data_IF_281277988586
#
_entry.id   IF_281277988586
#
_cell.length_a   1.000
_cell.length_b   1.000
_cell.length_c   1.000
_cell.angle_alpha   90.00
_cell.angle_beta   90.00
_cell.angle_gamma   90.00
#
_symmetry.space_group_name_H-M   'P 1'
#
loop_
_entity.id
_entity.type
_entity.pdbx_description
1 polymer ?
#
# COMPACT_ATOMS: atom_id res chain seq x y z
N UNK A 1 -41.80 2.99 18.00
CA UNK A 1 -40.97 3.37 16.89
C UNK A 1 -39.59 3.59 17.85
N UNK A 2 -39.00 2.95 18.17
CA UNK A 2 -37.54 3.16 19.02
C UNK A 2 -36.78 4.01 17.94
N UNK A 3 -36.70 5.23 17.78
CA UNK A 3 -35.11 5.60 16.87
C UNK A 3 -33.84 4.48 16.79
N UNK A 4 -33.12 3.55 16.15
CA UNK A 4 -32.11 3.19 16.59
C UNK A 4 -30.91 4.55 16.56
N UNK A 5 -30.46 4.55 17.76
CA UNK A 5 -29.64 5.42 18.57
C UNK A 5 -28.62 5.58 17.29
N UNK A 6 -28.05 6.65 16.82
CA UNK A 6 -26.93 6.59 15.60
C UNK A 6 -25.97 6.32 16.56
N UNK A 7 -24.81 5.06 15.86
CA UNK A 7 -23.47 4.77 16.76
C UNK A 7 -22.73 6.15 16.88
N UNK A 8 -22.15 6.11 17.98
CA UNK A 8 -21.29 6.94 18.26
C UNK A 8 -19.75 6.46 18.81
N UNK A 9 -18.85 7.48 19.01
CA UNK A 9 -17.61 7.05 19.15
C UNK A 9 -17.21 7.82 20.65
N UNK A 10 -16.72 6.71 21.66
CA UNK A 10 -16.17 7.27 22.53
C UNK A 10 -14.74 8.46 22.39
N UNK A 11 -15.09 9.39 22.78
CA UNK A 11 -13.53 10.19 22.84
C UNK A 11 -12.40 10.24 23.84
N UNK A 12 -13.46 9.89 25.02
CA UNK A 12 -12.72 10.20 26.41
C UNK A 12 -13.94 10.49 27.22
N UNK A 13 -13.20 10.73 28.75
CA UNK A 13 -14.07 11.12 29.28
C UNK A 13 -14.21 12.43 30.24
N UNK A 14 -14.48 13.08 31.19
CA UNK A 14 -14.67 14.42 31.45
C UNK A 14 -15.10 14.82 32.89
N UNK A 15 -14.86 15.70 33.59
CA UNK A 15 -16.17 16.17 34.37
C UNK A 15 -15.32 15.86 35.56
N UNK A 16 -16.41 15.77 36.64
CA UNK A 16 -15.68 15.11 38.44
C UNK A 16 -16.25 13.71 38.16
N UNK A 17 -14.54 13.05 38.71
CA UNK A 17 -14.40 11.55 38.38
C UNK A 17 -14.19 10.83 36.99
N UNK A 18 -14.42 11.94 36.27
CA UNK A 18 -14.03 11.29 34.68
C UNK A 18 -15.60 10.37 34.25
N UNK A 19 -16.50 10.98 34.92
CA UNK A 19 -17.85 10.23 34.93
C UNK A 19 -18.47 10.21 33.31
N UNK A 20 -19.04 12.11 32.81
CA UNK A 20 -18.48 11.87 31.43
C UNK A 20 -18.29 11.60 30.71
N UNK A 21 -18.69 11.22 29.71
CA UNK A 21 -18.07 10.70 28.19
C UNK A 21 -18.74 11.87 27.31
N UNK A 22 -17.24 12.01 26.70
CA UNK A 22 -17.38 13.08 25.38
C UNK A 22 -17.51 11.71 24.26
N UNK A 23 -18.43 12.02 23.30
CA UNK A 23 -19.33 11.32 22.10
C UNK A 23 -19.23 11.68 20.78
N UNK A 24 -18.93 11.74 20.03
CA UNK A 24 -19.33 11.97 18.93
C UNK A 24 -20.07 11.22 17.98
N UNK A 25 -21.29 11.60 16.80
CA UNK A 25 -21.65 10.57 16.25
C UNK A 25 -20.46 10.33 14.89
N UNK A 26 -21.13 9.00 14.47
CA UNK A 26 -20.12 8.42 13.70
C UNK A 26 -19.86 9.46 12.34
N UNK A 27 -20.72 10.09 11.84
CA UNK A 27 -20.45 11.07 10.78
C UNK A 27 -19.87 12.38 11.33
N UNK A 28 -19.31 12.63 11.93
CA UNK A 28 -18.24 13.35 12.93
C UNK A 28 -17.44 13.32 11.95
N UNK A 29 -16.75 11.80 11.80
CA UNK A 29 -15.80 11.53 10.95
C UNK A 29 -15.71 11.61 9.43
N UNK A 30 -16.52 11.42 8.66
CA UNK A 30 -16.96 11.62 7.54
C UNK A 30 -15.78 12.68 6.64
N UNK A 31 -15.26 13.89 7.61
CA UNK A 31 -14.04 14.66 6.84
C UNK A 31 -12.81 13.72 8.13
N UNK A 32 -11.83 14.56 8.02
CA UNK A 32 -10.61 14.54 8.55
C UNK A 32 -10.38 14.87 10.37
N UNK A 33 -9.75 13.72 10.78
CA UNK A 33 -9.91 14.04 12.28
C UNK A 33 -8.01 13.96 12.35
N UNK A 34 -7.53 15.51 12.91
CA UNK A 34 -5.97 15.61 13.08
C UNK A 34 -6.14 15.01 14.69
N UNK A 35 -4.44 14.57 14.72
CA UNK A 35 -4.34 14.59 16.45
C UNK A 35 -3.15 14.97 16.75
N UNK A 36 -3.12 16.09 17.59
CA UNK A 36 -1.74 16.66 18.12
C UNK A 36 -1.55 16.82 19.30
N UNK A 37 -0.28 16.47 19.27
CA UNK A 37 0.43 15.93 21.24
C UNK A 37 1.63 16.38 20.73
N UNK A 38 2.21 16.04 22.15
CA UNK A 38 3.81 15.63 22.34
C UNK A 38 4.02 14.38 22.51
N UNK A 39 4.99 13.62 22.01
CA UNK A 39 5.49 12.33 21.98
C UNK A 39 4.82 11.76 23.92
N UNK A 40 4.56 10.83 23.77
CA UNK A 40 3.95 10.08 25.06
C UNK A 40 3.32 11.04 25.66
N UNK A 41 2.19 11.46 25.00
CA UNK A 41 1.30 12.14 25.55
C UNK A 41 -0.49 11.45 25.13
N UNK A 42 -0.41 10.01 25.14
CA UNK A 42 -1.68 9.37 24.30
C UNK A 42 -2.77 9.33 23.05
N UNK A 43 -1.48 10.04 22.23
CA UNK A 43 -1.88 10.41 20.29
C UNK A 43 -2.37 8.89 19.98
N UNK A 44 -1.32 7.73 20.06
CA UNK A 44 -1.53 6.22 19.66
C UNK A 44 -2.40 5.66 20.38
N UNK A 45 -2.78 5.91 21.99
CA UNK A 45 -3.54 5.08 22.57
C UNK A 45 -5.16 5.89 22.15
N UNK A 46 -4.90 6.44 22.17
CA UNK A 46 -6.52 7.34 21.44
C UNK A 46 -6.83 7.24 20.60
N UNK A 47 -6.14 7.02 19.38
CA UNK A 47 -6.18 6.06 18.10
C UNK A 47 -6.36 4.24 18.07
N UNK A 48 -6.21 3.82 19.10
CA UNK A 48 -6.31 2.89 19.34
C UNK A 48 -7.63 2.62 19.79
N UNK A 49 -8.27 3.05 20.43
CA UNK A 49 -9.30 3.19 21.40
C UNK A 49 -10.68 3.37 20.28
N UNK A 50 -10.19 4.40 19.50
CA UNK A 50 -11.19 5.05 18.16
C UNK A 50 -11.50 3.61 17.10
N UNK A 51 -9.94 2.92 16.88
CA UNK A 51 -10.21 1.81 15.92
C UNK A 51 -10.83 0.65 16.38
N UNK A 52 -10.23 0.27 17.66
CA UNK A 52 -11.17 -0.69 18.83
C UNK A 52 -12.85 -0.62 18.43
N UNK A 53 -13.26 0.87 18.84
CA UNK A 53 -14.69 1.02 18.58
C UNK A 53 -14.92 0.57 17.10
N UNK A 54 -14.37 1.29 16.25
CA UNK A 54 -14.91 1.13 15.02
C UNK A 54 -14.76 -1.04 14.61
N UNK A 55 -14.24 -1.20 14.61
CA UNK A 55 -14.12 -2.45 14.62
C UNK A 55 -15.22 -3.46 15.25
N UNK A 56 -15.52 -3.20 17.02
CA UNK A 56 -16.51 -3.66 17.40
C UNK A 56 -17.65 -3.06 16.73
N UNK A 57 -18.03 -2.25 16.27
CA UNK A 57 -19.34 -1.59 15.53
C UNK A 57 -19.28 -2.78 14.26
N UNK A 58 -18.59 -3.21 14.16
CA UNK A 58 -18.76 -3.61 12.44
C UNK A 58 -18.54 -2.37 11.22
N UNK A 59 -18.14 -1.30 11.72
CA UNK A 59 -17.32 -0.52 11.25
C UNK A 59 -16.19 -1.10 10.03
N UNK A 60 -15.53 -0.26 8.60
CA UNK A 60 -14.72 -0.52 7.92
C UNK A 60 -13.37 0.43 8.32
N UNK A 61 -12.12 0.05 8.81
CA UNK A 61 -11.34 1.29 8.90
C UNK A 61 -10.05 0.55 8.04
N UNK A 62 -9.00 1.20 7.95
CA UNK A 62 -7.52 1.29 7.52
C UNK A 62 -6.74 1.70 9.06
N UNK A 63 -5.69 1.16 8.85
CA UNK A 63 -4.48 1.51 9.64
C UNK A 63 -3.23 1.40 8.96
N UNK A 64 -2.43 2.46 8.93
CA UNK A 64 -0.69 2.21 8.49
C UNK A 64 -0.29 2.33 9.57
N UNK A 65 0.54 1.43 9.80
CA UNK A 65 1.43 1.64 11.54
C UNK A 65 2.49 1.33 10.56
N UNK A 66 3.90 2.69 10.67
CA UNK A 66 5.25 2.73 10.45
C UNK A 66 6.13 2.21 11.83
N UNK A 67 5.03 2.07 12.60
CA UNK A 67 6.09 1.37 13.69
C UNK A 67 5.79 0.14 14.80
N UNK A 68 4.51 -0.59 14.23
CA UNK A 68 4.19 -1.49 14.67
C UNK A 68 3.14 -1.14 16.05
N UNK A 69 3.61 -0.72 16.98
CA UNK A 69 3.17 -0.83 17.87
C UNK A 69 1.34 -0.13 18.04
N UNK A 70 1.10 0.39 17.07
CA UNK A 70 -0.55 0.54 17.28
C UNK A 70 -1.16 -0.89 16.77
N UNK A 71 -0.42 -1.36 16.21
CA UNK A 71 -0.84 -3.12 15.58
C UNK A 71 -1.37 -3.76 16.50
N UNK A 72 -0.05 -3.99 17.01
CA UNK A 72 0.42 -4.69 18.22
C UNK A 72 -1.03 -4.82 19.50
N UNK A 73 -0.56 -3.18 19.71
CA UNK A 73 -1.57 -2.77 20.98
C UNK A 73 -3.00 -3.38 20.75
N UNK A 74 -3.58 -2.61 19.15
CA UNK A 74 -4.46 -3.10 19.24
C UNK A 74 -5.23 -4.80 18.88
N UNK A 75 -4.24 -5.07 18.15
CA UNK A 75 -4.82 -6.84 18.29
C UNK A 75 -4.53 -7.34 19.46
N UNK A 76 -3.71 -6.72 20.29
CA UNK A 76 -3.66 -7.45 21.87
C UNK A 76 -4.89 -7.37 22.52
N UNK A 77 -5.37 -5.64 22.42
CA UNK A 77 -6.73 -5.47 23.14
C UNK A 77 -8.28 -6.24 22.78
N UNK A 78 -7.96 -6.47 21.64
CA UNK A 78 -9.32 -7.27 20.70
C UNK A 78 -8.89 -8.57 20.87
N UNK A 79 -7.82 -9.68 20.86
CA UNK A 79 -7.55 -10.85 20.87
C UNK A 79 -8.79 -11.77 21.36
N UNK A 80 -9.10 -11.38 22.74
CA UNK A 80 -10.53 -12.11 22.97
C UNK A 80 -11.78 -12.20 22.49
N UNK A 81 -11.47 -11.16 21.70
CA UNK A 81 -13.17 -10.60 20.64
C UNK A 81 -13.01 -11.69 19.55
N UNK A 82 -11.63 -11.63 19.16
CA UNK A 82 -10.91 -11.83 17.99
C UNK A 82 -10.84 -13.93 17.72
N UNK A 83 -10.75 -14.22 19.08
CA UNK A 83 -11.05 -15.59 19.16
C UNK A 83 -12.15 -16.23 19.47
N UNK A 84 -13.31 -15.19 20.02
CA UNK A 84 -14.86 -15.67 20.22
C UNK A 84 -16.02 -14.88 19.43
N UNK A 85 -15.40 -14.62 18.48
CA UNK A 85 -16.64 -13.94 17.20
C UNK A 85 -15.69 -14.17 15.58
N UNK A 86 -16.08 -15.44 15.36
CA UNK A 86 -15.23 -15.28 13.61
C UNK A 86 -15.61 -15.06 12.68
N UNK A 87 -16.84 -14.08 13.08
CA UNK A 87 -17.29 -12.89 12.05
C UNK A 87 -16.43 -11.81 12.04
N UNK A 88 -15.83 -11.40 13.40
CA UNK A 88 -14.67 -9.93 13.86
C UNK A 88 -13.78 -10.67 12.76
N UNK A 89 -13.23 -11.40 13.12
CA UNK A 89 -11.94 -12.78 12.87
C UNK A 89 -11.95 -12.29 11.59
N UNK A 90 -12.67 -12.54 10.28
CA UNK A 90 -12.99 -13.05 9.07
C UNK A 90 -12.38 -11.82 8.55
N UNK A 91 -13.06 -10.27 9.44
CA UNK A 91 -13.37 -8.88 8.94
C UNK A 91 -11.98 -8.21 8.70
N UNK A 92 -11.02 -9.21 9.45
CA UNK A 92 -9.77 -8.66 9.60
C UNK A 92 -8.72 -8.98 8.85
N UNK A 93 -8.20 -8.10 7.76
CA UNK A 93 -6.90 -7.94 7.34
C UNK A 93 -5.30 -7.87 7.57
N UNK A 94 -4.94 -8.81 8.31
CA UNK A 94 -3.62 -8.16 8.69
C UNK A 94 -2.29 -8.75 7.73
N UNK A 95 -1.88 -6.62 7.42
CA UNK A 95 -0.75 -7.06 5.86
C UNK A 95 0.55 -6.77 6.83
N UNK A 96 1.67 -7.65 7.32
CA UNK A 96 3.04 -7.30 7.86
C UNK A 96 3.91 -8.35 6.81
N UNK A 97 4.44 -7.38 6.16
CA UNK A 97 5.36 -7.44 4.51
C UNK A 97 6.72 -8.14 5.18
N UNK A 98 6.94 -7.62 6.82
CA UNK A 98 8.19 -8.39 7.72
C UNK A 98 8.36 -9.61 8.13
N UNK A 99 6.71 -10.49 7.81
CA UNK A 99 6.53 -12.00 8.30
C UNK A 99 7.37 -13.01 7.75
N UNK A 100 7.74 -13.90 8.38
CA UNK A 100 8.54 -14.88 7.63
C UNK A 100 7.61 -16.00 7.21
N UNK A 101 6.40 -16.50 8.63
CA UNK A 101 5.50 -17.62 8.32
C UNK A 101 4.07 -17.69 7.67
N UNK A 102 3.73 -16.01 7.13
CA UNK A 102 2.70 -15.68 6.30
C UNK A 102 3.12 -14.50 5.62
N UNK A 103 2.96 -14.78 4.12
CA UNK A 103 2.99 -13.12 3.28
C UNK A 103 1.82 -13.26 2.35
N UNK A 104 1.18 -11.88 2.63
CA UNK A 104 -0.05 -11.65 1.67
C UNK A 104 0.37 -10.85 0.45
N UNK A 105 -0.40 -11.82 -0.70
CA UNK A 105 0.98 -11.18 -1.83
C UNK A 105 -0.21 -9.62 -2.41
N UNK A 106 0.63 -8.71 -2.84
CA UNK A 106 0.60 -7.71 -3.32
C UNK A 106 1.07 -7.10 -4.65
N UNK A 107 0.12 -6.97 -5.92
CA UNK A 107 0.56 -7.31 -6.98
C UNK A 107 -0.14 -5.71 -7.43
N UNK A 108 0.85 -4.77 -7.23
CA UNK A 108 0.84 -3.11 -7.24
C UNK A 108 0.20 -2.78 -8.72
N UNK A 109 0.63 -3.30 -9.62
CA UNK A 109 0.27 -3.25 -10.99
C UNK A 109 -1.61 -3.98 -11.48
N UNK A 110 -1.33 -4.93 -10.67
CA UNK A 110 -3.28 -5.99 -10.71
C UNK A 110 -4.20 -4.72 -10.08
N UNK A 111 -4.70 -3.74 -9.73
CA UNK A 111 -5.33 -2.86 -9.27
C UNK A 111 -6.15 -2.53 -10.46
N UNK A 112 -7.22 -2.45 -9.59
CA UNK A 112 -8.52 -1.90 -10.48
C UNK A 112 -8.68 0.09 -11.39
N UNK A 113 -8.39 -0.03 -11.95
CA UNK A 113 -8.59 0.94 -13.06
C UNK A 113 -7.70 1.58 -14.20
N UNK A 114 -7.68 2.89 -14.81
CA UNK A 114 -7.22 2.05 -15.63
C UNK A 114 -6.09 2.19 -15.89
N UNK A 115 -5.01 1.70 -16.80
CA UNK A 115 -3.94 1.30 -17.00
C UNK A 115 -2.50 2.45 -16.60
N UNK A 116 -2.69 3.39 -17.53
CA UNK A 116 -2.37 4.81 -17.14
C UNK A 116 -1.94 5.35 -15.52
N UNK A 117 -3.08 5.15 -15.84
CA UNK A 117 -3.30 5.95 -13.80
C UNK A 117 -3.07 4.82 -12.92
N UNK A 118 -3.05 3.62 -13.11
CA UNK A 118 -1.98 3.22 -12.08
C UNK A 118 -0.66 2.81 -12.66
N UNK A 119 -0.15 2.80 -13.64
CA UNK A 119 1.26 2.88 -13.76
C UNK A 119 1.87 4.66 -13.54
N UNK A 120 1.19 5.82 -13.32
CA UNK A 120 1.05 7.10 -12.72
C UNK A 120 1.08 6.62 -11.43
N UNK A 121 0.07 6.20 -10.16
CA UNK A 121 0.56 6.26 -9.59
C UNK A 121 1.98 5.03 -8.90
N UNK A 122 2.10 4.24 -9.30
CA UNK A 122 3.06 3.92 -9.18
C UNK A 122 4.57 4.44 -9.29
N UNK A 123 4.31 5.28 -10.73
CA UNK A 123 6.12 6.20 -10.66
C UNK A 123 5.94 7.01 -9.49
N UNK A 124 4.51 7.57 -9.11
CA UNK A 124 4.76 8.68 -8.34
C UNK A 124 4.83 7.92 -6.58
N UNK A 125 4.70 6.72 -6.20
CA UNK A 125 5.21 6.09 -4.94
C UNK A 125 6.66 6.14 -5.46
N UNK A 126 7.43 5.77 -6.30
CA UNK A 126 9.14 5.85 -6.42
C UNK A 126 9.34 6.59 -6.34
N UNK A 127 8.78 8.00 -7.09
CA UNK A 127 9.22 9.58 -6.54
C UNK A 127 9.29 9.92 -5.47
N UNK A 128 7.97 9.43 -4.29
CA UNK A 128 8.02 9.79 -3.16
C UNK A 128 8.98 8.96 -2.18
N UNK A 129 9.35 7.72 -2.75
CA UNK A 129 10.39 6.84 -1.72
C UNK A 129 11.56 7.38 -1.87
N UNK A 130 11.97 8.07 -3.39
CA UNK A 130 13.59 8.33 -3.80
C UNK A 130 13.27 10.13 -4.24
N UNK A 131 12.89 11.04 -2.88
CA UNK A 131 12.78 12.00 -4.08
C UNK A 131 13.61 12.93 -4.50
N UNK A 132 15.22 13.13 -3.71
CA UNK A 132 16.13 13.59 -4.17
C UNK A 132 16.87 13.06 -5.55
N UNK A 133 17.25 11.80 -5.63
CA UNK A 133 17.53 11.28 -7.16
C UNK A 133 16.64 11.11 -7.91
N UNK A 134 15.03 11.28 -8.10
CA UNK A 134 14.15 11.33 -9.17
C UNK A 134 13.45 12.94 -9.24
N UNK A 135 14.16 13.77 -8.63
CA UNK A 135 13.46 15.38 -8.54
C UNK A 135 13.66 15.80 -10.10
N UNK A 136 14.37 15.65 -10.92
CA UNK A 136 14.78 16.18 -12.11
C UNK A 136 15.15 15.11 -12.96
N UNK A 137 14.34 13.85 -13.24
CA UNK A 137 14.74 12.63 -14.01
C UNK A 137 13.81 12.35 -15.34
N UNK A 138 13.57 12.90 -15.91
CA UNK A 138 11.94 12.57 -17.16
C UNK A 138 12.46 11.58 -17.84
N UNK A 139 13.90 11.14 -18.18
CA UNK A 139 13.79 9.96 -18.95
C UNK A 139 13.84 8.53 -18.02
N UNK A 140 14.33 9.04 -16.73
CA UNK A 140 13.89 7.72 -15.84
C UNK A 140 12.12 7.44 -15.51
N UNK A 141 11.54 8.52 -15.49
CA UNK A 141 9.84 8.81 -15.54
C UNK A 141 9.65 7.96 -16.54
N UNK A 142 9.73 8.31 -18.30
CA UNK A 142 9.57 8.14 -19.26
C UNK A 142 10.06 6.62 -19.35
N UNK A 143 11.18 6.03 -19.01
CA UNK A 143 11.21 4.53 -19.10
C UNK A 143 10.33 3.76 -17.79
N UNK A 144 9.91 4.50 -16.62
CA UNK A 144 9.47 3.15 -15.48
C UNK A 144 7.74 3.30 -16.14
N UNK A 145 7.53 4.18 -16.49
CA UNK A 145 6.32 5.01 -17.09
C UNK A 145 5.67 3.86 -18.22
N UNK A 146 6.58 3.52 -19.43
CA UNK A 146 6.44 2.74 -20.68
C UNK A 146 6.35 1.71 -20.34
N UNK A 147 7.60 0.73 -19.34
CA UNK A 147 7.78 0.14 -18.71
C UNK A 147 6.87 -0.84 -18.05
N UNK A 148 6.06 0.14 -16.76
CA UNK A 148 4.90 -0.25 -16.05
C UNK A 148 3.80 -0.82 -16.99
N UNK A 149 3.52 0.45 -18.23
CA UNK A 149 2.42 -0.07 -19.07
C UNK A 149 2.62 -1.15 -19.80
N UNK A 150 3.51 -1.70 -20.13
CA UNK A 150 3.76 -3.45 -21.06
C UNK A 150 3.67 -4.26 -20.12
N UNK A 151 4.15 -3.77 -18.73
CA UNK A 151 3.59 -5.14 -17.79
C UNK A 151 2.39 -5.31 -17.80
N UNK A 152 1.51 -3.78 -17.13
CA UNK A 152 0.55 -4.18 -16.84
C UNK A 152 -0.52 -4.93 -17.93
N UNK A 153 -0.27 -4.33 -19.39
CA UNK A 153 -0.82 -4.64 -20.44
C UNK A 153 -0.60 -6.29 -20.60
N UNK A 154 0.47 -6.90 -20.43
CA UNK A 154 0.94 -8.64 -20.24
C UNK A 154 0.70 -9.14 -18.93
N UNK A 155 -0.43 -8.46 -18.46
CA UNK A 155 -1.02 -9.09 -17.03
C UNK A 155 0.80 -9.48 -15.79
N UNK A 156 1.44 -8.85 -15.93
CA UNK A 156 3.02 -9.10 -15.54
C UNK A 156 3.04 -8.13 -13.74
N UNK A 157 3.91 -8.48 -13.73
CA UNK A 157 4.44 -7.88 -11.86
C UNK A 157 5.90 -7.14 -12.38
N UNK A 158 5.63 -6.29 -10.77
CA UNK A 158 6.93 -5.23 -10.76
C UNK A 158 7.97 -6.04 -11.16
N UNK A 159 8.51 -7.05 -10.54
CA UNK A 159 9.39 -7.92 -11.01
C UNK A 159 10.19 -8.78 -11.82
N UNK A 160 9.33 -8.38 -12.80
CA UNK A 160 9.85 -8.80 -14.37
C UNK A 160 10.28 -6.92 -14.98
N UNK A 161 10.32 -6.18 -13.87
CA UNK A 161 11.07 -5.09 -14.38
C UNK A 161 12.54 -5.10 -15.20
N UNK A 162 13.44 -5.51 -14.29
CA UNK A 162 14.66 -5.86 -14.69
C UNK A 162 14.98 -6.67 -15.41
N UNK A 163 14.34 -7.22 -16.07
CA UNK A 163 14.24 -8.28 -17.03
C UNK A 163 14.00 -7.70 -18.36
N UNK A 164 12.96 -7.30 -18.49
CA UNK A 164 12.35 -6.11 -19.38
C UNK A 164 13.44 -5.10 -19.99
N UNK A 165 14.02 -4.35 -18.99
CA UNK A 165 15.13 -3.47 -19.29
C UNK A 165 16.40 -4.24 -19.60
N UNK A 166 16.77 -5.35 -19.23
CA UNK A 166 18.43 -6.24 -19.54
C UNK A 166 18.39 -6.97 -21.02
N UNK A 167 17.18 -7.73 -20.98
CA UNK A 167 17.08 -9.10 -21.91
C UNK A 167 16.49 -8.53 -22.97
N UNK A 168 17.12 -8.01 -23.74
CA UNK A 168 16.53 -7.72 -25.50
C UNK A 168 15.78 -8.47 -25.65
N UNK A 169 15.41 -9.81 -26.03
CA UNK A 169 14.91 -11.00 -26.53
C UNK A 169 13.24 -10.77 -25.43
N UNK A 170 13.52 -11.52 -24.30
CA UNK A 170 12.79 -10.93 -23.32
C UNK A 170 11.61 -9.67 -23.71
N UNK A 171 12.09 -8.44 -23.80
CA UNK A 171 11.44 -6.95 -24.07
C UNK A 171 11.06 -7.41 -25.27
N UNK A 172 11.67 -8.09 -26.62
CA UNK A 172 10.99 -7.76 -28.24
C UNK A 172 9.73 -8.85 -27.85
N UNK A 173 9.87 -9.83 -27.49
CA UNK A 173 8.78 -10.79 -27.10
C UNK A 173 7.48 -10.34 -26.68
N UNK A 174 7.44 -9.51 -25.70
CA UNK A 174 6.90 -8.46 -25.03
C UNK A 174 6.03 -7.21 -25.82
N UNK A 175 6.96 -6.79 -26.42
CA UNK A 175 6.98 -5.59 -27.61
C UNK A 175 5.95 -6.50 -29.06
N UNK A 176 6.18 -7.48 -29.12
CA UNK A 176 5.26 -8.34 -30.01
C UNK A 176 3.88 -8.21 -29.87
N UNK A 177 2.96 -8.71 -28.55
CA UNK A 177 2.45 -8.80 -27.74
C UNK A 177 1.35 -7.08 -27.77
N UNK A 178 2.18 -6.07 -27.68
CA UNK A 178 1.73 -4.76 -27.13
C UNK A 178 0.56 -4.29 -28.23
N UNK A 179 -0.31 -4.08 -27.39
CA UNK A 179 -1.14 -2.75 -28.63
C UNK A 179 -0.78 -1.62 -28.46
N UNK A 180 -0.80 -1.34 -27.23
CA UNK A 180 0.29 0.47 -27.30
C UNK A 180 1.25 0.78 -27.85
N UNK A 181 1.01 1.32 -29.03
CA UNK A 181 1.53 1.88 -30.04
C UNK A 181 2.55 3.01 -29.75
N UNK A 182 2.74 3.71 -28.22
CA UNK A 182 3.37 4.34 -27.85
C UNK A 182 4.31 4.09 -26.78
N UNK A 183 4.38 2.71 -26.35
CA UNK A 183 4.73 2.33 -25.82
C UNK A 183 6.00 1.24 -26.79
N UNK A 184 5.10 0.87 -27.46
CA UNK A 184 6.38 0.33 -28.80
C UNK A 184 7.27 1.26 -29.30
N UNK A 185 6.39 2.80 -29.65
CA UNK A 185 7.28 3.36 -30.22
C UNK A 185 8.17 3.73 -29.09
N UNK A 186 8.28 4.12 -28.15
CA UNK A 186 9.11 4.20 -26.80
C UNK A 186 10.22 3.46 -27.17
N UNK A 187 10.28 2.05 -27.15
CA UNK A 187 11.22 1.20 -26.92
C UNK A 187 12.09 0.99 -27.81
N UNK A 188 11.53 0.93 -28.93
CA UNK A 188 12.38 0.82 -30.84
C UNK A 188 12.79 1.97 -31.18
N UNK A 189 12.08 3.49 -31.10
CA UNK A 189 12.90 4.20 -31.82
C UNK A 189 13.34 5.16 -30.72
N UNK A 190 13.32 5.42 -29.17
CA UNK A 190 14.12 6.21 -27.97
C UNK A 190 14.90 5.26 -27.02
N UNK A 191 14.28 4.06 -26.84
CA UNK A 191 15.20 3.59 -26.09
C UNK A 191 16.15 2.97 -26.41
N UNK A 192 16.28 2.32 -27.67
CA UNK A 192 17.02 1.92 -28.43
C UNK A 192 18.03 2.41 -28.81
N UNK A 193 17.72 3.75 -28.85
CA UNK A 193 18.84 4.86 -29.87
C UNK A 193 19.83 5.50 -28.69
N UNK A 194 19.16 5.56 -27.41
CA UNK A 194 20.04 6.16 -26.25
C UNK A 194 21.74 5.66 -26.11
N UNK A 195 22.10 4.22 -26.77
CA UNK A 195 23.41 3.81 -26.77
C UNK A 195 24.11 3.45 -25.66
N UNK A 196 25.08 4.21 -25.31
CA UNK A 196 25.75 4.31 -23.88
C UNK A 196 24.64 5.50 -22.82
N UNK A 197 24.26 5.73 -23.21
CA UNK A 197 23.80 6.58 -21.77
C UNK A 197 22.92 5.62 -21.46
N UNK A 198 21.92 4.51 -21.92
CA UNK A 198 20.89 3.44 -21.93
C UNK A 198 21.49 2.61 -20.60
N UNK A 199 23.05 2.60 -20.75
CA UNK A 199 22.88 1.89 -19.20
C UNK A 199 23.28 2.37 -17.95
N UNK A 200 23.85 4.03 -17.99
CA UNK A 200 23.51 4.53 -16.68
C UNK A 200 22.19 4.83 -16.46
N UNK A 201 21.04 5.33 -17.53
CA UNK A 201 19.59 5.40 -16.64
C UNK A 201 18.99 3.54 -16.37
N UNK A 202 19.19 3.06 -17.29
CA UNK A 202 18.66 1.60 -16.77
C UNK A 202 19.36 1.60 -15.31
N UNK A 203 20.41 1.66 -14.77
CA UNK A 203 21.38 1.19 -13.92
C UNK A 203 20.24 1.84 -12.86
N UNK A 204 20.15 3.43 -12.97
CA UNK A 204 19.55 4.26 -11.99
C UNK A 204 17.97 3.77 -11.54
N UNK A 205 16.94 2.55 -12.50
CA UNK A 205 16.17 2.12 -12.40
C UNK A 205 15.95 0.61 -11.41
N UNK A 206 17.19 0.36 -12.34
CA UNK A 206 17.91 -1.08 -11.31
C UNK A 206 18.06 -1.10 -10.19
N UNK A 207 18.63 -0.13 -9.63
CA UNK A 207 19.18 -0.29 -8.42
C UNK A 207 17.81 0.12 -6.95
N UNK A 208 16.60 1.00 -8.24
CA UNK A 208 15.89 0.91 -7.15
C UNK A 208 14.59 -0.38 -7.34
N UNK A 209 14.08 -0.62 -8.38
CA UNK A 209 13.79 -1.92 -8.48
C UNK A 209 14.35 -3.42 -7.68
N UNK A 210 15.74 -3.04 -8.10
CA UNK A 210 16.45 -4.03 -6.98
C UNK A 210 16.38 -4.75 -5.78
N UNK A 211 16.03 -3.54 -4.98
CA UNK A 211 15.74 -3.82 -3.58
C UNK A 211 14.50 -4.53 -3.58
N UNK A 212 13.47 -4.13 -4.41
CA UNK A 212 12.45 -5.47 -4.46
C UNK A 212 12.72 -6.89 -4.76
N UNK A 213 13.51 -7.10 -5.54
CA UNK A 213 14.05 -8.54 -6.35
C UNK A 213 14.74 -9.25 -5.71
N UNK A 214 15.81 -8.24 -4.91
CA UNK A 214 17.09 -8.99 -4.20
C UNK A 214 16.39 -9.96 -2.68
N UNK A 215 15.13 -8.34 -2.31
CA UNK A 215 14.72 -9.45 -1.08
C UNK A 215 13.45 -10.44 -1.00
N UNK A 216 13.69 -11.61 -0.87
CA UNK A 216 13.24 -12.99 -1.33
C UNK A 216 11.60 -12.47 -0.82
N UNK A 217 11.00 -11.88 0.55
CA UNK A 217 9.71 -11.52 0.98
C UNK A 217 9.18 -10.60 0.01
N UNK A 218 9.88 -9.60 -0.23
CA UNK A 218 9.48 -8.41 -0.83
C UNK A 218 9.28 -9.07 -2.42
N UNK A 219 10.08 -9.41 -2.96
CA UNK A 219 9.85 -10.51 -4.51
C UNK A 219 8.63 -11.28 -4.49
N UNK A 220 8.32 -12.42 -3.30
CA UNK A 220 7.16 -12.86 -3.32
C UNK A 220 5.81 -11.90 -3.15
N UNK A 221 5.77 -10.98 -2.25
CA UNK A 221 4.75 -10.18 -2.11
C UNK A 221 4.64 -9.64 -3.94
N UNK A 222 4.81 -8.96 -3.74
CA UNK A 222 5.44 -8.01 -5.34
C UNK A 222 5.35 -8.91 -6.76
N UNK A 223 5.56 -10.27 -6.79
CA UNK A 223 5.72 -11.05 -7.87
C UNK A 223 4.45 -11.87 -7.97
N UNK A 224 3.68 -11.90 -6.64
CA UNK A 224 2.34 -12.77 -7.34
C UNK A 224 1.88 -12.10 -8.52
N UNK A 225 0.97 -13.06 -9.24
CA UNK A 225 -0.43 -12.56 -9.69
C UNK A 225 -1.40 -12.85 -9.12
N UNK A 226 -1.63 -12.78 -7.93
CA UNK A 226 -2.53 -12.78 -7.20
C UNK A 226 -3.00 -11.55 -6.22
N UNK A 227 -3.68 -11.03 -5.61
CA UNK A 227 -3.56 -10.23 -4.99
C UNK A 227 -4.24 -10.15 -3.97
N UNK A 228 -4.19 -10.22 -2.45
CA UNK A 228 -4.63 -10.49 -1.46
C UNK A 228 -5.27 -9.28 -0.34
N UNK A 229 -4.75 -7.94 -1.38
CA UNK A 229 -5.67 -7.12 -1.12
C UNK A 229 -6.58 -6.04 -1.81
N UNK A 230 -7.14 -6.99 -2.49
CA UNK A 230 -8.49 -6.05 -2.84
C UNK A 230 -8.80 -5.03 -2.30
N UNK A 231 -8.30 -3.71 -2.27
CA UNK A 231 -9.14 -2.63 -1.98
C UNK A 231 -10.12 -2.19 -1.73
N UNK A 232 -11.10 -2.44 -2.71
CA UNK A 232 -12.44 -2.26 -3.50
C UNK A 232 -13.51 -3.08 -2.63
N UNK A 233 -13.09 -4.53 -2.65
CA UNK A 233 -13.47 -5.26 -1.65
C UNK A 233 -13.55 -5.19 -0.37
N UNK A 234 -12.53 -4.30 0.24
CA UNK A 234 -11.74 -4.15 1.81
C UNK A 234 -12.89 -2.98 2.16
N UNK A 235 -12.99 -1.71 1.48
CA UNK A 235 -13.57 -0.64 1.11
C UNK A 235 -15.12 -0.74 1.81
N UNK A 236 -15.86 -1.22 0.23
CA UNK A 236 -17.05 -1.90 0.13
C UNK A 236 -17.78 -2.94 1.14
N UNK A 237 -16.92 -3.86 1.86
CA UNK A 237 -17.29 -4.63 2.73
C UNK A 237 -16.67 -4.45 3.85
N UNK A 238 -17.01 -3.05 3.97
CA UNK A 238 -15.95 -2.76 5.44
C UNK A 238 -15.42 -3.48 6.61
N UNK A 239 -14.38 -3.92 5.65
CA UNK A 239 -13.62 -5.06 6.58
C UNK A 239 -12.32 -4.31 6.81
N UNK A 240 -11.83 -4.38 8.14
CA UNK A 240 -10.39 -4.12 8.58
C UNK A 240 -9.39 -4.54 8.13
N UNK A 241 -8.36 -3.41 7.42
CA UNK A 241 -7.29 -3.66 7.02
C UNK A 241 -5.89 -2.88 7.69
N UNK A 242 -5.12 -3.53 8.15
CA UNK A 242 -3.59 -3.65 9.10
C UNK A 242 -2.84 -3.31 9.25
N UNK A 243 -2.09 -2.30 8.25
CA UNK A 243 -0.76 -2.43 7.71
C UNK A 243 0.60 -2.12 8.53
N UNK A 244 0.98 -3.58 9.50
CA UNK A 244 2.18 -3.28 9.56
C UNK A 244 3.37 -3.27 9.22
N UNK A 245 4.11 -1.74 8.92
CA UNK A 245 5.00 -1.38 8.48
C UNK A 245 6.03 -1.77 9.14
N UNK A 246 5.83 -1.51 10.58
CA UNK A 246 7.13 -1.38 11.39
C UNK A 246 8.67 -2.22 11.06
N UNK A 247 8.37 -3.61 10.79
CA UNK A 247 9.51 -4.70 10.96
C UNK A 247 10.05 -4.97 9.36
N UNK A 248 10.05 -3.24 8.32
CA UNK A 248 10.70 -3.71 7.42
C UNK A 248 11.57 -2.14 7.44
N UNK A 249 12.79 -2.37 6.52
CA UNK A 249 13.21 -1.53 6.35
C UNK A 249 12.85 -0.32 5.74
N UNK A 250 13.46 1.25 6.18
CA UNK A 250 13.05 2.82 6.05
C UNK A 250 12.43 2.65 3.99
N UNK A 251 13.20 2.07 3.23
CA UNK A 251 12.74 2.20 1.91
C UNK A 251 11.32 1.54 1.22
N UNK A 252 11.43 -0.02 1.99
CA UNK A 252 10.16 -0.75 1.68
C UNK A 252 9.06 -0.32 2.60
N UNK A 253 9.53 0.57 3.70
CA UNK A 253 8.30 1.07 4.59
C UNK A 253 7.55 2.40 3.72
N UNK A 254 8.53 3.14 2.70
CA UNK A 254 8.10 4.66 2.13
C UNK A 254 7.17 3.92 0.91
N UNK A 255 7.68 2.63 0.41
CA UNK A 255 7.41 2.37 -0.95
C UNK A 255 6.22 1.46 -0.87
N UNK A 256 5.75 0.98 0.45
CA UNK A 256 4.31 0.20 0.55
C UNK A 256 3.15 0.69 1.51
N UNK A 257 3.60 1.97 2.00
CA UNK A 257 2.60 3.37 2.81
C UNK A 257 2.66 4.61 2.31
#
# INVERSE_FOLDING_TARGET
MFGRRRPQLTLGTFGPLNLLRCRLPLEAFDTHLYVVGRTKKGKSKFLQSLLAQLMLLGQGCGLLDPHSDLCDDLLGQLHPRLISDPDLCSNVIYFQPGRDDYLVPFNVLRIPGEPYTVAQNVLEAFRRTWPESLRVAPRFSNIVLASLLLLIEQDLTLIEMPRLLTEPGYRQALLRRCNNVEVVRFFRERYERWGRERSTMVESVLNKVGAFVINPRLKTILGSQENGLPFREIMDGRKVLLCDLGRVDAETRRLLG
#
